data_IF_782582150749
#
_entry.id   IF_782582150749
#
_cell.length_a   1.000
_cell.length_b   1.000
_cell.length_c   1.000
_cell.angle_alpha   90.00
_cell.angle_beta   90.00
_cell.angle_gamma   90.00
#
_symmetry.space_group_name_H-M   'P 1'
#
loop_
_entity.id
_entity.type
_entity.pdbx_description
1 polymer ?
#
# COMPACT_ATOMS: atom_id res chain seq x y z
N UNK A 1 -3.53 28.57 -27.65
CA UNK A 1 -4.40 27.28 -27.55
C UNK A 1 -3.36 26.23 -28.31
N UNK A 2 -2.14 26.07 -27.41
CA UNK A 2 -0.64 24.78 -27.41
C UNK A 2 -1.32 23.84 -26.57
N UNK A 3 -1.81 22.65 -28.16
CA UNK A 3 -1.41 21.47 -27.55
C UNK A 3 -0.32 20.35 -27.14
N UNK A 4 0.03 20.37 -25.67
CA UNK A 4 1.16 19.80 -25.60
C UNK A 4 0.54 18.26 -25.97
N UNK A 5 1.32 17.58 -26.42
CA UNK A 5 1.50 15.57 -26.59
C UNK A 5 1.47 15.38 -25.24
N UNK A 6 1.30 14.62 -24.92
CA UNK A 6 1.44 13.66 -23.93
C UNK A 6 1.80 12.28 -24.64
N UNK A 7 3.50 12.31 -24.72
CA UNK A 7 3.84 10.91 -24.96
C UNK A 7 3.81 9.68 -23.95
N UNK A 8 2.72 8.94 -24.40
CA UNK A 8 2.36 7.80 -22.91
C UNK A 8 3.74 7.01 -23.16
N UNK A 9 3.87 7.00 -21.74
CA UNK A 9 5.31 5.70 -22.58
C UNK A 9 4.78 4.17 -23.17
N UNK A 10 6.13 4.08 -23.90
CA UNK A 10 6.10 3.20 -24.72
C UNK A 10 5.66 1.31 -24.01
N UNK A 11 4.46 1.06 -24.31
CA UNK A 11 4.12 -0.37 -23.68
C UNK A 11 4.31 -1.44 -24.85
N UNK A 12 6.08 -1.96 -24.14
CA UNK A 12 6.61 -2.99 -24.63
C UNK A 12 5.64 -4.11 -24.37
N UNK A 13 5.11 -4.76 -24.79
CA UNK A 13 4.13 -5.88 -24.48
C UNK A 13 5.08 -6.94 -24.55
N UNK A 14 4.73 -7.41 -23.38
CA UNK A 14 4.91 -9.12 -23.41
C UNK A 14 3.10 -9.49 -22.48
N UNK A 15 2.59 -10.26 -23.69
CA UNK A 15 1.11 -10.30 -23.26
C UNK A 15 1.26 -11.93 -22.27
N UNK A 16 1.62 -11.65 -21.24
CA UNK A 16 2.03 -12.27 -19.97
C UNK A 16 0.53 -12.39 -18.91
N UNK A 17 0.07 -13.67 -18.77
CA UNK A 17 -1.23 -13.66 -17.91
C UNK A 17 -1.16 -13.81 -16.18
N UNK A 18 -0.21 -12.99 -16.17
CA UNK A 18 -0.03 -12.59 -14.91
C UNK A 18 -1.09 -11.85 -13.97
N UNK A 19 -0.80 -12.34 -12.76
CA UNK A 19 -1.85 -11.55 -11.65
C UNK A 19 -1.98 -10.07 -12.03
N UNK A 20 -3.18 -9.14 -12.00
CA UNK A 20 -3.24 -7.95 -11.87
C UNK A 20 -2.74 -7.15 -10.21
N UNK A 21 -1.71 -6.55 -10.24
CA UNK A 21 -1.31 -6.33 -9.05
C UNK A 21 -1.80 -4.58 -8.67
N UNK A 22 -2.31 -3.99 -7.54
CA UNK A 22 -2.76 -2.82 -7.91
C UNK A 22 -2.28 -2.66 -5.96
N UNK A 23 -2.14 -0.86 -6.25
CA UNK A 23 -1.92 -0.15 -4.49
C UNK A 23 -3.99 0.83 -4.35
N UNK A 24 -3.42 0.49 -3.04
CA UNK A 24 -4.85 1.15 -2.79
C UNK A 24 -4.42 2.35 -1.57
N UNK A 25 -5.07 3.46 -1.48
CA UNK A 25 -4.78 3.79 -0.35
C UNK A 25 -5.86 4.27 0.59
N UNK A 26 -5.80 4.02 2.11
CA UNK A 26 -7.17 4.72 2.68
C UNK A 26 -6.50 5.78 3.56
N UNK A 27 -7.24 7.16 3.78
CA UNK A 27 -7.05 7.85 4.74
C UNK A 27 -7.33 7.31 6.19
N UNK A 28 -5.67 7.78 7.04
CA UNK A 28 -6.13 7.23 8.26
C UNK A 28 -6.99 7.82 9.16
N UNK A 29 -8.31 7.20 9.64
CA UNK A 29 -9.15 7.61 10.09
C UNK A 29 -9.23 7.30 11.81
N UNK A 30 -9.13 8.15 12.65
CA UNK A 30 -9.51 7.91 14.09
C UNK A 30 -10.61 7.02 14.28
N UNK A 31 -10.68 6.33 15.21
CA UNK A 31 -12.32 5.78 15.90
C UNK A 31 -12.52 7.25 16.98
N UNK A 32 -13.96 7.51 16.36
CA UNK A 32 -14.51 8.45 17.71
C UNK A 32 -14.00 8.24 18.78
N UNK A 33 -13.31 9.23 19.67
CA UNK A 33 -12.97 8.83 21.55
C UNK A 33 -11.76 9.78 21.49
N UNK A 34 -10.74 8.96 22.37
CA UNK A 34 -9.27 9.68 22.73
C UNK A 34 -8.39 9.61 21.34
N UNK A 35 -8.30 8.42 20.09
CA UNK A 35 -7.43 8.02 19.56
C UNK A 35 -7.44 9.36 18.31
N UNK A 36 -9.07 9.92 17.91
CA UNK A 36 -9.24 11.18 17.80
C UNK A 36 -8.56 12.81 18.05
N UNK A 37 -8.51 12.60 19.10
CA UNK A 37 -7.39 13.39 19.44
C UNK A 37 -5.56 13.09 19.01
N UNK A 38 -5.81 12.60 19.47
CA UNK A 38 -4.50 11.53 18.61
C UNK A 38 -4.24 11.96 17.38
N UNK A 39 -4.74 12.00 16.35
CA UNK A 39 -4.77 11.75 14.98
C UNK A 39 -4.94 13.55 14.95
N UNK A 40 -5.49 14.24 15.43
CA UNK A 40 -5.68 15.65 15.53
C UNK A 40 -4.27 16.32 16.23
N UNK A 41 -3.68 15.98 16.75
CA UNK A 41 -2.42 15.70 16.31
C UNK A 41 -1.24 16.10 16.19
N UNK A 42 -1.27 14.72 15.54
CA UNK A 42 -0.68 13.98 14.25
C UNK A 42 -0.87 14.90 12.94
N UNK A 43 -2.20 15.70 13.06
CA UNK A 43 -2.41 16.39 11.81
C UNK A 43 -2.33 17.99 12.45
N UNK A 44 -2.06 18.35 13.56
CA UNK A 44 -1.45 19.92 13.59
C UNK A 44 0.32 19.75 13.87
N UNK A 45 0.87 18.56 13.38
CA UNK A 45 2.82 18.21 13.46
C UNK A 45 2.88 18.56 11.72
N UNK A 46 1.57 18.66 10.96
CA UNK A 46 2.08 18.78 9.61
C UNK A 46 2.16 17.58 8.82
N UNK A 47 1.75 16.70 9.03
CA UNK A 47 1.74 15.12 8.68
C UNK A 47 0.49 15.08 7.49
N UNK A 48 0.76 15.86 6.81
CA UNK A 48 -0.40 16.60 6.19
C UNK A 48 -0.82 15.15 4.74
N UNK A 49 -0.08 13.88 4.86
CA UNK A 49 -0.72 13.19 4.13
C UNK A 49 -0.50 11.48 4.91
N UNK A 50 -1.15 11.22 6.03
CA UNK A 50 -1.45 9.96 6.61
C UNK A 50 -2.55 9.06 5.68
N UNK A 51 -2.17 8.63 4.84
CA UNK A 51 -2.12 7.78 3.76
C UNK A 51 -1.82 6.46 4.80
N UNK A 52 -2.31 5.39 4.37
CA UNK A 52 -2.27 3.65 4.81
C UNK A 52 -2.53 3.09 3.27
N UNK A 53 -1.28 2.68 2.91
CA UNK A 53 -0.71 2.08 1.48
C UNK A 53 -1.12 0.41 1.64
N UNK A 54 -1.55 -0.66 0.82
CA UNK A 54 -1.66 -1.49 0.79
C UNK A 54 -1.61 -1.80 -0.69
N UNK A 55 -0.97 -3.42 -0.68
CA UNK A 55 -1.13 -4.14 -2.26
C UNK A 55 -2.30 -4.73 -2.22
N UNK A 56 -2.65 -4.86 -3.43
CA UNK A 56 -3.92 -6.28 -3.70
C UNK A 56 -3.29 -6.63 -5.16
N UNK A 57 -3.51 -8.25 -4.65
CA UNK A 57 -3.46 -8.88 -6.00
C UNK A 57 -4.86 -9.32 -6.55
N UNK A 58 -5.03 -9.57 -8.03
CA UNK A 58 -6.55 -9.88 -8.48
C UNK A 58 -5.73 -10.86 -9.36
N UNK A 59 -6.16 -12.53 -9.06
CA UNK A 59 -6.01 -13.60 -10.09
C UNK A 59 -6.75 -13.31 -11.45
N UNK A 60 -5.65 -13.42 -12.19
CA UNK A 60 -5.88 -13.96 -14.15
C UNK A 60 -7.07 -14.60 -13.40
N UNK A 61 -7.09 -15.83 -13.50
CA UNK A 61 -7.76 -16.80 -13.28
C UNK A 61 -9.19 -16.73 -13.33
N UNK A 62 -10.30 -17.17 -13.80
CA UNK A 62 -11.91 -16.93 -13.74
C UNK A 62 -11.95 -17.11 -12.54
N UNK A 63 -11.56 -18.63 -12.05
CA UNK A 63 -12.06 -19.01 -11.26
C UNK A 63 -11.83 -18.42 -9.78
N UNK A 64 -11.23 -17.78 -9.48
CA UNK A 64 -10.98 -17.23 -7.81
C UNK A 64 -10.50 -16.05 -8.47
N UNK A 65 -11.90 -15.26 -8.30
CA UNK A 65 -12.67 -13.40 -8.13
C UNK A 65 -12.32 -12.46 -7.24
N UNK A 66 -11.71 -13.84 -6.01
CA UNK A 66 -11.59 -12.47 -4.83
C UNK A 66 -10.16 -11.91 -5.04
N UNK A 67 -9.90 -10.84 -4.38
CA UNK A 67 -9.08 -9.99 -4.46
C UNK A 67 -8.22 -9.81 -3.08
N UNK A 68 -7.09 -10.15 -3.36
CA UNK A 68 -6.10 -10.35 -1.94
C UNK A 68 -5.66 -9.25 -1.64
N UNK A 69 -5.48 -8.45 -0.49
CA UNK A 69 -4.69 -7.60 0.26
C UNK A 69 -3.68 -8.04 1.16
N UNK A 70 -2.64 -7.09 1.10
CA UNK A 70 -1.18 -7.51 1.80
C UNK A 70 -1.12 -5.81 2.19
N UNK A 71 -0.66 -5.95 3.56
CA UNK A 71 -0.98 -4.54 4.47
C UNK A 71 0.30 -4.92 5.45
N UNK A 72 0.90 -3.90 5.92
CA UNK A 72 1.77 -3.83 7.10
C UNK A 72 1.27 -2.79 7.94
N UNK A 73 1.04 -3.17 9.13
CA UNK A 73 0.31 -1.99 10.20
C UNK A 73 1.09 -2.01 11.31
N UNK A 74 0.86 -1.26 12.19
CA UNK A 74 0.62 -1.67 13.62
C UNK A 74 0.19 -3.04 14.56
N UNK A 75 0.43 -3.63 15.08
CA UNK A 75 -0.16 -4.84 15.89
C UNK A 75 -1.40 -4.44 16.10
N UNK A 76 -1.64 -3.14 16.91
CA UNK A 76 -2.39 -2.25 17.65
C UNK A 76 -2.90 -0.96 16.62
N UNK A 77 -3.25 -0.60 15.72
CA UNK A 77 -3.53 0.25 15.07
C UNK A 77 -4.48 1.50 15.83
N UNK A 78 -5.35 0.86 16.66
CA UNK A 78 -6.36 1.64 17.53
C UNK A 78 -5.75 2.14 18.93
N UNK A 79 -4.55 1.50 19.60
CA UNK A 79 -4.01 1.75 20.56
C UNK A 79 -3.20 3.22 21.02
N UNK A 80 -3.48 3.76 21.76
CA UNK A 80 -3.31 5.13 22.32
C UNK A 80 -1.95 5.01 22.80
N UNK A 81 -1.11 3.92 23.32
CA UNK A 81 0.03 3.68 23.73
C UNK A 81 1.21 3.87 22.19
N UNK A 82 0.48 2.94 21.17
CA UNK A 82 0.98 2.76 20.00
C UNK A 82 0.89 3.98 19.23
N UNK A 83 0.07 4.94 19.35
CA UNK A 83 0.20 6.14 18.46
C UNK A 83 0.64 7.03 19.22
N UNK A 84 1.00 7.45 20.78
CA UNK A 84 2.21 8.61 21.28
C UNK A 84 3.92 7.83 20.74
N UNK A 85 3.74 6.31 20.77
CA UNK A 85 5.21 5.49 20.67
C UNK A 85 5.43 6.47 19.33
N UNK A 86 4.27 6.32 17.98
CA UNK A 86 4.55 6.41 17.00
C UNK A 86 4.98 7.89 16.17
N UNK A 87 3.83 9.02 17.45
CA UNK A 87 4.21 10.53 17.66
C UNK A 87 5.60 10.39 17.85
N UNK A 88 6.03 10.13 18.63
CA UNK A 88 7.65 10.52 19.34
C UNK A 88 8.77 9.47 18.65
N UNK A 89 8.32 9.45 17.55
CA UNK A 89 9.32 8.25 16.80
C UNK A 89 10.06 7.24 16.79
N UNK A 90 9.12 6.18 17.72
CA UNK A 90 10.09 5.28 18.20
C UNK A 90 9.49 4.35 17.42
N UNK A 91 10.23 2.70 17.80
CA UNK A 91 10.16 2.09 17.07
C UNK A 91 8.60 1.05 17.49
N UNK A 92 8.14 0.28 16.93
CA UNK A 92 6.74 -0.39 17.33
C UNK A 92 6.63 -1.60 17.16
N UNK A 93 5.52 -2.71 17.63
CA UNK A 93 5.27 -3.80 16.73
C UNK A 93 4.37 -3.98 15.46
N UNK A 94 5.29 -3.84 14.71
CA UNK A 94 4.49 -3.87 13.11
C UNK A 94 3.59 -5.57 12.99
N UNK A 95 3.11 -5.60 12.15
CA UNK A 95 2.19 -7.35 11.60
C UNK A 95 2.10 -6.90 9.83
N UNK A 96 2.50 -8.01 9.59
CA UNK A 96 2.11 -8.39 7.79
C UNK A 96 0.70 -9.04 7.98
N UNK A 97 -0.33 -8.64 7.04
CA UNK A 97 -1.88 -9.23 7.02
C UNK A 97 -1.80 -9.90 5.54
N UNK A 98 -2.91 -10.47 5.76
CA UNK A 98 -3.70 -11.01 4.73
C UNK A 98 -4.30 -10.57 4.84
N UNK A 99 -5.75 -9.90 3.38
CA UNK A 99 -7.12 -10.59 4.00
C UNK A 99 -7.97 -10.48 2.46
N UNK A 100 -9.00 -10.94 2.82
CA UNK A 100 -9.91 -11.04 1.16
C UNK A 100 -10.98 -10.28 0.93
N UNK A 101 -11.07 -9.51 -0.10
CA UNK A 101 -11.89 -9.20 -1.08
C UNK A 101 -12.95 -9.38 -1.72
N UNK A 102 -14.06 -9.12 -2.11
CA UNK A 102 -15.02 -9.46 -3.12
C UNK A 102 -14.32 -8.59 -4.66
N UNK A 103 -13.79 -7.71 -4.02
CA UNK A 103 -13.96 -6.82 -5.53
C UNK A 103 -12.65 -5.59 -5.14
N UNK A 104 -12.19 -5.05 -6.27
CA UNK A 104 -11.05 -4.32 -5.92
C UNK A 104 -11.83 -3.14 -5.44
N UNK A 105 -11.08 -1.73 -4.95
CA UNK A 105 -11.94 -1.00 -4.75
C UNK A 105 -11.97 0.18 -5.41
N UNK A 106 -13.07 0.91 -5.56
CA UNK A 106 -13.55 1.45 -6.77
C UNK A 106 -12.43 2.91 -6.85
N UNK A 107 -12.18 3.18 -5.35
CA UNK A 107 -11.68 4.52 -5.10
C UNK A 107 -10.37 4.33 -4.62
N UNK A 108 -9.43 5.39 -4.53
CA UNK A 108 -8.00 5.56 -3.65
C UNK A 108 -7.35 4.13 -4.69
N UNK A 109 -7.42 3.79 -5.48
CA UNK A 109 -6.93 2.39 -6.38
C UNK A 109 -6.51 2.34 -7.45
N UNK A 110 -5.24 2.34 -7.96
CA UNK A 110 -4.74 1.96 -9.05
C UNK A 110 -3.61 0.98 -9.65
N UNK A 111 -4.55 0.14 -10.65
CA UNK A 111 -3.73 -0.32 -11.25
C UNK A 111 -2.09 -0.13 -11.86
N UNK A 112 -1.13 -1.02 -11.24
CA UNK A 112 0.36 -0.71 -11.36
C UNK A 112 0.70 -1.89 -12.44
N UNK A 113 0.85 -2.92 -12.36
CA UNK A 113 0.84 -3.72 -13.70
C UNK A 113 0.33 -5.02 -13.27
N UNK A 114 1.29 -6.07 -14.26
CA UNK A 114 1.01 -7.39 -14.08
C UNK A 114 2.13 -8.21 -13.07
N UNK A 115 1.88 -9.37 -12.37
CA UNK A 115 3.15 -9.89 -11.65
C UNK A 115 4.23 -10.69 -12.92
N UNK A 116 5.29 -10.28 -12.48
CA UNK A 116 6.36 -10.96 -13.65
C UNK A 116 5.81 -12.41 -13.47
N UNK A 117 5.40 -13.25 -12.35
CA UNK A 117 5.09 -14.58 -12.71
C UNK A 117 3.81 -15.39 -12.70
N UNK A 118 3.03 -16.27 -12.86
CA UNK A 118 1.91 -16.83 -12.89
C UNK A 118 1.76 -17.16 -11.55
N UNK A 119 2.28 -16.59 -10.38
CA UNK A 119 1.96 -17.13 -8.89
C UNK A 119 2.40 -15.67 -7.90
N UNK A 120 1.47 -14.51 -8.59
CA UNK A 120 1.71 -13.05 -7.57
C UNK A 120 1.76 -13.96 -6.02
N UNK A 121 0.55 -14.74 -5.89
CA UNK A 121 0.47 -15.04 -4.66
C UNK A 121 1.20 -15.64 -3.64
N UNK A 122 1.68 -16.41 -4.06
CA UNK A 122 3.18 -17.60 -3.35
C UNK A 122 4.22 -16.54 -3.44
N UNK A 123 4.69 -15.51 -4.62
CA UNK A 123 5.02 -14.52 -4.45
C UNK A 123 5.49 -14.01 -3.07
N UNK A 124 4.22 -12.96 -2.98
CA UNK A 124 3.17 -11.87 -2.04
C UNK A 124 3.69 -13.04 -0.50
N UNK A 125 3.11 -14.18 -0.51
CA UNK A 125 3.79 -15.13 0.77
C UNK A 125 4.87 -15.43 0.97
N UNK A 126 5.91 -15.29 0.11
CA UNK A 126 7.22 -15.87 0.91
C UNK A 126 7.59 -14.64 0.71
N UNK A 127 7.56 -13.15 0.79
CA UNK A 127 8.11 -11.67 0.76
C UNK A 127 7.57 -11.79 2.30
N UNK A 128 6.35 -11.89 2.58
CA UNK A 128 5.99 -11.72 4.04
C UNK A 128 6.67 -12.49 5.16
N UNK A 129 7.19 -13.62 4.69
CA UNK A 129 7.91 -14.47 5.99
C UNK A 129 8.95 -13.92 5.94
N UNK A 130 10.01 -12.92 4.95
CA UNK A 130 11.26 -12.50 5.25
C UNK A 130 11.13 -10.97 5.79
N UNK A 131 9.61 -10.17 5.82
CA UNK A 131 9.54 -9.00 6.49
C UNK A 131 9.89 -8.75 7.75
N UNK A 132 10.73 -7.90 8.16
CA UNK A 132 10.79 -7.65 9.15
C UNK A 132 10.22 -6.43 9.83
N UNK A 133 9.07 -6.83 10.79
CA UNK A 133 8.20 -6.59 11.40
C UNK A 133 8.41 -5.33 12.30
N UNK A 134 9.13 -4.76 12.69
CA UNK A 134 9.45 -3.56 13.63
C UNK A 134 9.21 -2.85 13.06
N UNK A 135 7.66 -1.83 13.07
CA UNK A 135 7.63 -0.40 12.32
C UNK A 135 8.04 0.62 13.06
N UNK A 136 8.24 1.46 12.10
CA UNK A 136 8.89 3.01 12.34
C UNK A 136 8.30 4.17 11.18
N UNK A 137 7.18 4.44 11.60
CA UNK A 137 6.90 5.85 10.72
C UNK A 137 7.76 6.49 10.21
N UNK A 138 7.85 6.69 8.96
CA UNK A 138 8.84 7.33 8.03
C UNK A 138 10.23 6.82 7.43
N UNK A 139 9.77 5.38 8.16
CA UNK A 139 11.40 4.88 8.04
C UNK A 139 11.40 3.25 7.58
N UNK A 140 10.46 2.64 7.93
CA UNK A 140 9.84 1.29 7.94
C UNK A 140 8.54 1.02 7.87
N UNK A 141 7.81 1.24 7.30
CA UNK A 141 6.52 1.72 7.50
C UNK A 141 5.24 1.10 6.06
N UNK A 142 4.35 0.59 6.49
CA UNK A 142 3.18 0.65 5.32
C UNK A 142 3.40 1.22 3.58
N UNK A 143 4.53 2.31 3.98
CA UNK A 143 4.56 3.09 2.29
C UNK A 143 6.12 2.36 1.47
N UNK A 144 7.14 2.20 2.39
CA UNK A 144 8.04 1.28 2.47
C UNK A 144 7.80 -0.77 2.07
N UNK A 145 6.77 -0.88 2.64
CA UNK A 145 6.19 -2.74 2.81
C UNK A 145 5.59 -2.41 0.97
N UNK A 146 4.97 -1.64 1.05
CA UNK A 146 4.22 -1.42 -0.63
C UNK A 146 5.15 -1.49 -1.43
N UNK A 147 6.51 -0.17 -1.58
CA UNK A 147 7.12 -0.23 -2.80
C UNK A 147 8.12 -1.49 -2.79
N UNK A 148 8.36 -2.02 -1.77
CA UNK A 148 9.39 -3.15 -1.83
C UNK A 148 8.78 -4.49 -2.77
N UNK A 149 7.08 -4.71 -2.57
CA UNK A 149 6.50 -5.47 -2.45
C UNK A 149 6.19 -5.57 -3.77
N UNK A 150 5.81 -4.34 -4.13
CA UNK A 150 5.52 -4.22 -5.52
C UNK A 150 6.82 -4.21 -6.43
N UNK A 151 7.73 -3.93 -5.85
CA UNK A 151 8.86 -4.21 -6.85
C UNK A 151 9.60 -5.65 -7.08
N UNK A 152 8.86 -6.37 -6.11
CA UNK A 152 8.94 -7.87 -5.76
C UNK A 152 8.24 -8.76 -6.85
N UNK A 153 7.35 -8.08 -6.68
CA UNK A 153 5.91 -8.75 -7.80
C UNK A 153 6.40 -8.28 -9.47
N UNK A 154 6.15 -6.85 -9.56
CA UNK A 154 6.18 -5.95 -11.05
C UNK A 154 7.15 -5.88 -11.54
N UNK A 155 8.28 -5.54 -10.04
CA UNK A 155 9.79 -4.74 -11.15
C UNK A 155 9.58 -3.40 -10.75
N UNK A 156 8.14 -2.54 -10.94
CA UNK A 156 7.63 -1.22 -10.68
C UNK A 156 8.38 -0.36 -9.23
N UNK A 157 9.03 0.28 -9.56
CA UNK A 157 9.57 1.13 -8.15
C UNK A 157 9.06 2.72 -8.21
N UNK A 158 9.02 2.99 -6.74
CA UNK A 158 8.31 4.27 -6.06
C UNK A 158 7.78 4.72 -6.43
N UNK A 159 6.37 3.75 -6.25
CA UNK A 159 4.74 3.58 -6.70
C UNK A 159 4.35 4.64 -5.71
N UNK A 160 4.66 4.58 -4.73
CA UNK A 160 3.89 5.63 -3.35
C UNK A 160 4.17 6.80 -3.77
N UNK A 161 5.40 7.44 -4.44
CA UNK A 161 6.10 8.33 -4.56
C UNK A 161 5.28 8.81 -5.20
N UNK A 162 4.83 8.63 -6.86
CA UNK A 162 4.52 8.47 -7.77
C UNK A 162 2.83 8.82 -7.42
N UNK A 163 2.04 7.85 -6.74
CA UNK A 163 0.51 8.16 -6.14
C UNK A 163 0.56 9.40 -5.76
N UNK A 164 1.33 9.95 -4.61
CA UNK A 164 1.57 10.86 -3.94
C UNK A 164 1.04 12.04 -4.58
N UNK A 165 1.82 12.23 -5.83
CA UNK A 165 2.21 13.50 -6.91
C UNK A 165 0.85 13.58 -7.52
N UNK A 166 0.29 12.12 -8.06
CA UNK A 166 -0.86 12.53 -8.84
C UNK A 166 -2.04 12.95 -7.81
N UNK A 167 -1.62 13.41 -6.67
CA UNK A 167 -3.15 13.46 -5.72
C UNK A 167 -3.01 15.21 -5.90
N UNK A 168 -1.94 15.40 -5.88
CA UNK A 168 -1.56 17.02 -5.38
C UNK A 168 -1.67 17.90 -6.62
N UNK A 169 -1.83 17.48 -8.07
CA UNK A 169 -1.77 17.72 -8.98
C UNK A 169 -3.29 18.11 -9.50
#
# INVERSE_FOLDING_TARGET
MASLFFTTPSTNGTSGGGDAVYVAAVPLKAAAGPPQLVMSMAYSLNLKNLQHFMVLIKPSSPIRQEVIVFDFQPVNPESIESAILILSGKLIPGVVMQRKLKNVPRQKCWMVGSSKENDAMEMAIEFNKSWETDLRVGFHDCRHYTNELVQHLTGETQIVERLLRSYDS
#
